data_IF_040669258263
#
_entry.id   IF_040669258263
#
_cell.length_a   1.000
_cell.length_b   1.000
_cell.length_c   1.000
_cell.angle_alpha   90.00
_cell.angle_beta   90.00
_cell.angle_gamma   90.00
#
_symmetry.space_group_name_H-M   'P 1'
#
loop_
_entity.id
_entity.type
_entity.pdbx_description
1 polymer ?
#
# COMPACT_ATOMS: atom_id res chain seq x y z
N UNK A 1 40.36 24.85 4.81
CA UNK A 1 40.95 23.74 4.27
C UNK A 1 41.05 22.16 5.19
N UNK A 2 40.49 21.02 4.56
CA UNK A 2 40.26 20.80 2.93
C UNK A 2 38.62 20.02 2.83
N UNK A 3 38.24 20.36 2.15
CA UNK A 3 37.37 19.65 0.98
C UNK A 3 37.80 19.95 -0.24
N UNK A 4 38.60 19.52 -1.09
CA UNK A 4 39.08 19.55 -2.72
C UNK A 4 39.27 18.41 -2.86
N UNK A 5 38.04 18.38 -3.79
CA UNK A 5 38.31 16.97 -4.74
C UNK A 5 36.59 16.26 -4.95
N UNK A 6 35.37 17.35 -5.09
CA UNK A 6 34.62 16.47 -5.69
C UNK A 6 34.12 15.95 -7.23
N UNK A 7 35.13 16.92 -8.10
CA UNK A 7 34.96 17.07 -9.42
C UNK A 7 35.84 16.04 -10.19
N UNK A 8 36.33 14.76 -9.30
CA UNK A 8 36.88 13.80 -10.37
C UNK A 8 36.44 12.48 -10.22
N UNK A 9 34.97 12.38 -9.66
CA UNK A 9 34.92 11.15 -9.70
C UNK A 9 33.48 11.20 -10.83
N UNK A 10 33.40 12.03 -11.43
CA UNK A 10 32.14 11.88 -12.31
C UNK A 10 32.91 11.96 -13.77
N UNK A 11 34.11 11.95 -14.51
CA UNK A 11 34.57 11.80 -15.64
C UNK A 11 34.81 10.46 -16.20
N UNK A 12 35.10 9.32 -15.73
CA UNK A 12 34.97 8.36 -15.67
C UNK A 12 34.08 7.08 -16.74
N UNK A 13 32.87 7.73 -16.79
CA UNK A 13 32.12 6.95 -17.64
C UNK A 13 31.81 7.57 -18.44
N UNK A 14 32.17 8.60 -19.74
CA UNK A 14 31.90 8.56 -21.07
C UNK A 14 32.89 8.14 -21.97
N UNK A 15 32.31 7.28 -22.55
CA UNK A 15 32.86 6.21 -24.15
C UNK A 15 33.08 4.76 -23.84
N UNK A 16 32.76 4.26 -23.82
CA UNK A 16 32.53 3.09 -24.77
C UNK A 16 31.51 2.83 -25.00
N UNK A 17 31.45 2.55 -26.38
CA UNK A 17 30.24 2.43 -27.49
C UNK A 17 30.20 1.07 -28.23
N UNK A 18 28.92 0.19 -27.49
CA UNK A 18 28.59 -1.19 -27.75
C UNK A 18 27.29 -1.24 -27.59
N UNK A 19 25.92 -0.64 -28.21
CA UNK A 19 24.58 -1.24 -27.99
C UNK A 19 24.74 -2.33 -29.02
N UNK A 20 25.41 -3.51 -28.95
CA UNK A 20 24.64 -4.73 -29.59
C UNK A 20 23.87 -6.07 -28.58
N UNK A 21 22.66 -6.38 -29.00
CA UNK A 21 21.87 -7.31 -27.55
C UNK A 21 22.02 -7.40 -26.27
N UNK A 22 20.93 -6.24 -25.65
CA UNK A 22 19.99 -6.43 -24.51
C UNK A 22 18.96 -7.57 -24.91
N UNK A 23 19.03 -8.61 -24.32
CA UNK A 23 18.06 -9.44 -24.40
C UNK A 23 17.07 -8.87 -23.48
N UNK A 24 15.94 -9.44 -24.53
CA UNK A 24 14.63 -8.79 -23.78
C UNK A 24 14.27 -9.63 -22.59
N UNK A 25 14.92 -8.62 -21.89
CA UNK A 25 14.69 -8.89 -20.10
C UNK A 25 13.04 -8.98 -19.80
N UNK A 26 12.31 -9.79 -20.16
CA UNK A 26 10.51 -9.74 -20.20
C UNK A 26 10.58 -9.68 -18.36
N UNK A 27 10.10 -8.61 -18.48
CA UNK A 27 9.77 -8.21 -17.04
C UNK A 27 8.05 -9.42 -17.25
N UNK A 28 9.05 -10.41 -15.85
CA UNK A 28 7.37 -11.23 -15.71
C UNK A 28 6.46 -10.48 -15.35
N UNK A 29 5.40 -9.95 -15.63
CA UNK A 29 4.26 -9.37 -14.96
C UNK A 29 3.89 -10.93 -13.96
N UNK A 30 3.80 -10.98 -12.90
CA UNK A 30 3.67 -11.81 -11.91
C UNK A 30 2.23 -11.68 -11.62
N UNK A 31 0.95 -11.90 -12.50
CA UNK A 31 -0.40 -11.94 -12.02
C UNK A 31 -0.79 -12.45 -11.21
N UNK A 32 -1.11 -12.37 -9.70
CA UNK A 32 -1.36 -12.79 -8.30
C UNK A 32 -2.13 -13.54 -9.30
N UNK A 33 -2.64 -15.26 -9.04
CA UNK A 33 -3.83 -15.29 -9.46
C UNK A 33 -4.48 -15.36 -7.56
N UNK A 34 -6.14 -14.31 -7.59
CA UNK A 34 -6.56 -13.75 -7.18
C UNK A 34 -7.67 -15.67 -6.95
N UNK A 35 -7.36 -16.24 -5.52
CA UNK A 35 -8.16 -16.53 -5.29
C UNK A 35 -9.83 -16.52 -6.10
N UNK A 36 -10.84 -17.72 -7.04
CA UNK A 36 -12.08 -17.38 -6.98
C UNK A 36 -12.69 -17.21 -6.13
N UNK A 37 -12.80 -15.85 -5.44
CA UNK A 37 -13.78 -15.34 -4.63
C UNK A 37 -15.40 -15.68 -5.14
N UNK A 38 -15.77 -16.57 -4.60
CA UNK A 38 -17.21 -17.03 -4.94
C UNK A 38 -18.11 -15.71 -5.35
N UNK A 39 -18.29 -15.21 -6.35
CA UNK A 39 -18.96 -14.09 -7.24
C UNK A 39 -20.38 -14.43 -6.24
N UNK A 40 -20.91 -13.63 -5.50
CA UNK A 40 -22.10 -13.49 -4.71
C UNK A 40 -22.71 -12.48 -5.58
N UNK A 41 -24.04 -13.17 -6.79
CA UNK A 41 -24.18 -12.64 -7.86
C UNK A 41 -25.63 -11.34 -6.67
N UNK A 42 -25.08 -10.17 -6.04
CA UNK A 42 -25.99 -9.49 -5.41
C UNK A 42 -26.53 -8.42 -6.47
N UNK A 43 -28.01 -8.84 -6.62
CA UNK A 43 -28.40 -7.48 -7.55
C UNK A 43 -28.01 -5.53 -6.49
N UNK A 44 -27.36 -5.86 -6.03
CA UNK A 44 -26.71 -4.83 -5.19
C UNK A 44 -25.90 -4.73 -6.12
N UNK A 45 -24.84 -5.26 -6.31
CA UNK A 45 -23.29 -5.18 -7.09
C UNK A 45 -23.86 -4.98 -8.29
N UNK A 46 -24.79 -5.16 -8.89
CA UNK A 46 -24.93 -4.23 -10.32
C UNK A 46 -25.28 -2.61 -10.64
N UNK A 47 -25.72 -2.13 -9.04
CA UNK A 47 -25.51 -0.69 -9.01
C UNK A 47 -24.56 -0.20 -8.35
N UNK A 48 -23.59 -0.93 -7.99
CA UNK A 48 -22.01 -0.26 -7.50
C UNK A 48 -21.36 0.62 -8.30
N UNK A 49 -20.84 1.79 -7.97
CA UNK A 49 -20.38 2.49 -8.23
C UNK A 49 -18.71 2.42 -8.27
N UNK A 50 -17.89 2.60 -9.36
CA UNK A 50 -16.57 2.14 -9.49
C UNK A 50 -15.60 2.93 -7.52
N UNK A 51 -14.60 2.03 -7.57
CA UNK A 51 -13.93 2.14 -6.74
C UNK A 51 -13.43 3.73 -6.57
N UNK A 52 -12.87 4.19 -7.95
CA UNK A 52 -12.40 5.62 -7.63
C UNK A 52 -13.28 6.74 -7.21
N UNK A 53 -14.52 6.32 -7.56
CA UNK A 53 -15.66 7.67 -6.98
C UNK A 53 -16.13 7.41 -5.89
N UNK A 54 -15.11 6.65 -4.96
CA UNK A 54 -15.04 6.91 -3.33
C UNK A 54 -14.26 8.37 -3.17
N UNK A 55 -14.87 9.30 -1.94
CA UNK A 55 -14.61 10.51 -1.85
C UNK A 55 -13.29 10.26 -1.02
N UNK A 56 -11.58 10.80 -1.90
CA UNK A 56 -10.34 10.39 -1.25
C UNK A 56 -9.64 11.56 -1.08
N UNK A 57 -8.77 11.55 -0.07
CA UNK A 57 -7.94 12.51 0.16
C UNK A 57 -6.98 12.89 -0.92
N UNK A 58 -6.72 14.24 -1.11
CA UNK A 58 -5.91 14.58 -2.35
C UNK A 58 -4.35 14.11 -2.31
N UNK A 59 -4.54 13.42 -3.61
CA UNK A 59 -3.23 12.38 -3.72
C UNK A 59 -2.58 13.09 -4.74
N UNK A 60 -0.87 13.44 -4.41
CA UNK A 60 0.43 13.82 -5.43
C UNK A 60 0.86 12.54 -6.05
N UNK A 61 1.04 12.81 -7.31
CA UNK A 61 1.89 11.55 -7.93
C UNK A 61 3.07 10.95 -7.23
N UNK A 62 3.05 9.90 -7.64
CA UNK A 62 3.95 8.76 -6.93
C UNK A 62 3.75 8.45 -5.69
N UNK A 63 3.69 9.66 -4.73
CA UNK A 63 3.41 9.88 -3.34
C UNK A 63 2.38 9.59 -3.26
N UNK A 64 1.26 9.70 -3.33
CA UNK A 64 -0.09 9.37 -3.22
C UNK A 64 -0.91 10.42 -2.49
N UNK A 65 -1.49 9.85 -0.90
CA UNK A 65 -2.17 10.54 0.18
C UNK A 65 -0.82 10.24 1.27
N UNK A 66 0.74 10.27 1.10
CA UNK A 66 1.04 9.50 1.97
C UNK A 66 1.65 11.32 2.48
N UNK A 67 1.63 11.91 1.90
CA UNK A 67 1.96 13.40 1.91
C UNK A 67 1.43 13.94 2.99
N UNK A 68 0.22 13.86 3.72
CA UNK A 68 -0.35 14.19 4.51
C UNK A 68 -0.02 13.81 5.96
N UNK A 69 0.98 12.69 6.22
CA UNK A 69 1.84 11.97 7.31
C UNK A 69 2.85 12.85 7.35
N UNK A 70 3.48 13.92 6.68
CA UNK A 70 5.15 13.85 6.86
C UNK A 70 5.50 14.95 7.73
N UNK A 71 5.95 14.86 8.62
CA UNK A 71 6.32 15.84 10.04
C UNK A 71 6.51 17.55 9.66
N UNK A 72 6.49 17.49 8.57
CA UNK A 72 6.80 19.41 7.82
C UNK A 72 5.85 19.96 7.44
N UNK A 73 5.18 19.22 6.59
CA UNK A 73 4.08 19.83 5.43
C UNK A 73 2.61 19.00 5.97
N UNK A 74 3.27 17.78 6.56
CA UNK A 74 1.22 16.82 7.09
C UNK A 74 0.48 17.69 8.13
N UNK A 75 -0.52 17.46 8.10
CA UNK A 75 -1.78 18.05 8.82
C UNK A 75 -1.80 16.54 9.77
N UNK A 76 -1.83 15.89 9.57
CA UNK A 76 -1.86 14.15 10.36
C UNK A 76 -0.69 13.61 11.17
N UNK A 77 -0.63 13.10 12.29
CA UNK A 77 0.07 12.41 12.62
C UNK A 77 -0.73 10.99 12.79
N UNK A 78 0.42 10.11 12.79
CA UNK A 78 0.57 8.62 12.79
C UNK A 78 0.16 8.06 14.38
N UNK A 79 0.32 9.00 15.10
CA UNK A 79 -0.14 8.41 16.34
C UNK A 79 -1.18 9.44 17.00
N UNK A 80 -2.02 10.26 16.79
CA UNK A 80 -2.94 10.68 16.71
C UNK A 80 -3.81 10.38 15.66
N UNK A 81 -3.83 9.14 15.05
CA UNK A 81 -4.90 8.96 13.92
C UNK A 81 -6.35 9.04 14.57
N UNK A 82 -6.38 8.40 15.48
CA UNK A 82 -7.76 8.60 15.87
C UNK A 82 -8.87 10.44 15.45
N UNK A 83 -7.70 11.11 15.83
CA UNK A 83 -7.87 12.53 15.05
C UNK A 83 -8.28 12.77 13.76
N UNK A 84 -7.32 12.36 12.89
CA UNK A 84 -7.29 12.11 11.92
C UNK A 84 -8.52 11.52 11.05
N UNK A 85 -8.93 10.63 11.41
CA UNK A 85 -10.09 9.84 11.47
C UNK A 85 -11.17 10.84 11.49
N UNK A 86 -11.63 11.36 12.52
CA UNK A 86 -12.58 12.47 13.14
C UNK A 86 -12.51 13.21 12.08
N UNK A 87 -11.55 13.62 11.63
CA UNK A 87 -11.46 15.00 10.61
C UNK A 87 -12.18 14.42 9.31
N UNK A 88 -11.65 13.72 9.15
CA UNK A 88 -11.62 12.54 7.49
C UNK A 88 -12.70 12.64 7.43
N UNK A 89 -13.95 11.79 9.10
CA UNK A 89 -15.14 11.61 8.74
C UNK A 89 -15.88 13.07 8.55
N UNK A 90 -15.44 14.31 9.17
CA UNK A 90 -16.03 15.38 8.94
C UNK A 90 -16.31 16.01 7.57
N UNK A 91 -14.96 15.86 6.80
CA UNK A 91 -14.88 16.29 5.95
C UNK A 91 -15.00 15.71 4.24
N UNK A 92 -14.83 14.19 4.24
CA UNK A 92 -15.01 13.35 3.14
C UNK A 92 -16.49 12.33 3.26
N UNK A 93 -16.64 12.16 4.71
CA UNK A 93 -18.22 11.56 4.86
C UNK A 93 -17.77 10.23 5.80
N UNK A 94 -18.80 9.51 5.60
CA UNK A 94 -18.52 7.76 6.45
C UNK A 94 -17.88 6.72 5.40
N UNK A 95 -17.12 7.24 4.23
CA UNK A 95 -16.44 6.15 3.63
C UNK A 95 -15.41 6.80 2.84
N UNK A 96 -14.08 6.85 3.03
CA UNK A 96 -13.19 7.73 2.61
C UNK A 96 -11.72 6.77 2.00
N UNK A 97 -11.07 6.61 0.15
CA UNK A 97 -10.58 6.17 0.15
C UNK A 97 -9.02 7.27 0.54
N UNK A 98 -8.23 6.11 0.94
CA UNK A 98 -6.52 6.86 1.13
C UNK A 98 -5.60 5.86 -0.06
N UNK A 99 -4.19 6.50 -0.59
CA UNK A 99 -3.47 5.44 -1.15
C UNK A 99 -2.12 6.12 -0.82
N UNK A 100 -1.81 4.90 -0.29
CA UNK A 100 -0.20 5.25 0.07
C UNK A 100 0.49 4.15 -0.27
N UNK A 101 1.47 5.06 -1.15
CA UNK A 101 2.67 4.10 -1.95
C UNK A 101 1.27 3.33 -3.24
N UNK A 102 1.51 1.74 -3.04
CA UNK A 102 1.17 0.89 -3.90
C UNK A 102 -0.34 0.11 -3.23
N UNK A 103 -0.54 0.84 -1.57
CA UNK A 103 -1.95 0.57 -0.92
C UNK A 103 -2.66 1.45 -1.28
N UNK A 104 -4.30 0.60 -1.41
CA UNK A 104 -5.34 1.54 -1.39
C UNK A 104 -6.23 1.20 0.22
N UNK A 105 -6.33 2.08 1.29
CA UNK A 105 -6.99 2.13 2.44
C UNK A 105 -8.32 2.57 1.48
N UNK A 106 -9.60 2.25 2.25
CA UNK A 106 -10.62 2.96 2.49
C UNK A 106 -11.18 2.27 4.04
N UNK A 107 -11.22 3.60 4.68
CA UNK A 107 -12.02 4.28 5.61
C UNK A 107 -13.59 3.69 5.91
N UNK A 108 -13.69 3.20 6.95
CA UNK A 108 -15.20 3.12 7.00
C UNK A 108 -15.88 3.59 8.15
N UNK A 109 -16.30 3.90 8.12
CA UNK A 109 -16.86 4.91 9.39
C UNK A 109 -18.34 4.63 9.82
N UNK A 110 -19.13 4.13 9.23
CA UNK A 110 -20.21 3.30 9.46
C UNK A 110 -20.31 2.30 9.86
N UNK A 111 -21.01 2.29 11.02
CA UNK A 111 -20.82 0.58 11.84
C UNK A 111 -21.65 -0.13 11.05
N UNK A 112 -23.19 -0.10 10.46
CA UNK A 112 -23.58 -0.72 9.70
C UNK A 112 -22.85 -1.52 8.17
N UNK A 113 -22.72 -0.42 7.70
CA UNK A 113 -21.55 -1.43 6.48
C UNK A 113 -20.82 -2.02 6.90
N UNK A 114 -20.07 -1.34 7.89
CA UNK A 114 -18.89 -2.59 8.44
C UNK A 114 -19.15 -3.88 8.86
N UNK A 115 -20.26 -4.63 9.60
CA UNK A 115 -20.90 -5.17 9.28
C UNK A 115 -21.17 -5.88 8.64
N UNK A 116 -21.44 -5.52 7.10
CA UNK A 116 -21.92 -5.71 6.14
C UNK A 116 -20.49 -6.66 5.66
N UNK A 117 -19.69 -5.87 5.41
CA UNK A 117 -18.45 -5.66 4.87
C UNK A 117 -17.61 -7.12 6.26
N UNK A 118 -17.93 -7.86 7.19
CA UNK A 118 -17.44 -8.72 7.52
C UNK A 118 -18.30 -10.05 7.52
N UNK A 119 -19.39 -9.75 7.43
CA UNK A 119 -20.42 -10.75 6.74
C UNK A 119 -19.42 -11.21 5.66
N UNK A 120 -19.21 -10.45 4.72
CA UNK A 120 -18.91 -10.62 3.57
C UNK A 120 -17.08 -11.14 3.24
N UNK A 121 -16.30 -10.74 3.84
CA UNK A 121 -14.81 -11.03 3.84
C UNK A 121 -14.45 -12.31 3.87
N UNK A 122 -14.68 -13.32 4.39
CA UNK A 122 -14.96 -14.77 3.95
C UNK A 122 -14.93 -16.05 5.45
N UNK A 123 -14.57 -17.07 5.48
CA UNK A 123 -15.26 -18.01 6.57
C UNK A 123 -13.39 -17.66 8.35
N UNK A 124 -12.79 -16.58 7.37
CA UNK A 124 -11.36 -16.05 8.27
C UNK A 124 -10.97 -14.89 7.43
N UNK A 125 -10.66 -13.99 9.06
CA UNK A 125 -10.34 -12.66 8.08
C UNK A 125 -9.17 -12.93 7.39
N UNK A 126 -8.75 -11.95 6.85
CA UNK A 126 -7.86 -11.52 5.79
C UNK A 126 -6.80 -11.13 6.35
N UNK A 127 -5.51 -11.75 7.16
CA UNK A 127 -4.71 -11.50 7.97
C UNK A 127 -3.31 -11.17 7.31
N UNK A 128 -2.95 -9.47 6.98
CA UNK A 128 -1.51 -9.64 6.05
C UNK A 128 -0.61 -10.05 6.73
N UNK A 129 0.85 -10.15 5.92
CA UNK A 129 1.92 -11.00 6.13
C UNK A 129 2.83 -9.98 6.89
N UNK A 130 3.42 -9.92 8.48
CA UNK A 130 3.96 -9.13 8.60
C UNK A 130 5.93 -9.81 8.16
N UNK A 131 5.99 -9.57 6.78
CA UNK A 131 7.33 -9.76 6.49
C UNK A 131 8.94 -9.98 7.31
N UNK A 132 8.99 -8.74 7.95
CA UNK A 132 9.97 -8.93 9.26
C UNK A 132 9.66 -10.07 10.16
N UNK A 133 8.52 -9.64 10.85
CA UNK A 133 8.61 -11.04 11.99
C UNK A 133 8.83 -12.57 11.14
N UNK A 134 8.43 -12.46 10.05
CA UNK A 134 8.23 -13.85 9.23
C UNK A 134 9.99 -14.09 9.03
N UNK A 135 10.44 -13.03 8.44
CA UNK A 135 12.23 -13.19 8.04
C UNK A 135 12.74 -13.42 9.87
N UNK A 136 12.41 -13.02 10.64
CA UNK A 136 13.05 -12.54 11.88
C UNK A 136 12.96 -14.21 12.82
N UNK A 137 11.67 -14.81 12.51
CA UNK A 137 11.32 -16.39 13.00
C UNK A 137 11.90 -17.33 12.43
N UNK A 138 12.12 -17.20 10.93
CA UNK A 138 12.80 -17.95 9.97
C UNK A 138 14.21 -17.90 10.21
N UNK A 139 14.57 -16.88 10.88
CA UNK A 139 16.23 -16.65 11.08
C UNK A 139 16.62 -17.94 12.52
N UNK A 140 15.88 -17.48 13.13
CA UNK A 140 15.46 -18.13 14.86
C UNK A 140 14.86 -18.95 15.23
N UNK A 141 15.31 -20.40 14.57
CA UNK A 141 14.80 -21.79 14.08
C UNK A 141 14.67 -22.14 15.97
N UNK A 142 15.80 -22.24 16.13
CA UNK A 142 15.84 -22.72 17.80
C UNK A 142 14.91 -22.36 18.73
N UNK A 143 14.38 -20.84 18.95
CA UNK A 143 12.91 -20.33 19.72
C UNK A 143 11.66 -20.69 18.91
N UNK A 144 11.62 -20.57 17.39
CA UNK A 144 10.66 -20.18 16.63
C UNK A 144 9.99 -21.80 16.07
N UNK A 145 9.23 -22.61 16.37
CA UNK A 145 9.26 -24.07 15.31
C UNK A 145 7.97 -23.88 14.04
N UNK A 146 7.92 -22.68 13.88
CA UNK A 146 6.98 -22.35 12.80
C UNK A 146 7.03 -20.51 12.95
N UNK A 147 7.10 -20.25 11.40
CA UNK A 147 6.61 -18.83 11.42
C UNK A 147 5.84 -18.23 11.65
N UNK A 148 4.58 -18.90 11.65
CA UNK A 148 3.27 -18.74 12.41
C UNK A 148 2.55 -17.23 12.27
N UNK A 149 2.90 -16.85 10.98
CA UNK A 149 2.83 -16.12 10.37
C UNK A 149 2.16 -16.32 9.02
N UNK A 150 0.81 -16.37 8.36
CA UNK A 150 0.00 -16.71 7.39
C UNK A 150 1.05 -16.13 5.85
#
# INVERSE_FOLDING_TARGET
MPYHNIGKILRKCYNSTNLNQLSMLTIRCMATVTADVKRYEDPQLANAKPFEEIPSIPTIPIIGSAWVYMPVIGRYSLQKQHIADRHKYAVYGEIVREKIGHLNFVHCYNPEAMEVLFKHEGQYPNRGEFSTLKAYRKYRKEWYKTTGVM
#
